data_IF_300246031364
#
_entry.id   IF_300246031364
#
_cell.length_a   1.000
_cell.length_b   1.000
_cell.length_c   1.000
_cell.angle_alpha   90.00
_cell.angle_beta   90.00
_cell.angle_gamma   90.00
#
_symmetry.space_group_name_H-M   'P 1'
#
loop_
_entity.id
_entity.type
_entity.pdbx_description
1 polymer ?
#
# COMPACT_ATOMS: atom_id res chain seq x y z
N UNK A 1 -21.32 -8.56 18.93
CA UNK A 1 -20.01 -8.42 18.73
C UNK A 1 -18.82 -7.15 19.19
N UNK A 2 -18.09 -6.92 20.27
CA UNK A 2 -17.63 -5.78 20.58
C UNK A 2 -15.97 -6.02 19.91
N UNK A 3 -15.75 -4.69 18.81
CA UNK A 3 -14.37 -4.64 18.47
C UNK A 3 -13.51 -4.37 19.14
N UNK A 4 -12.54 -4.71 19.55
CA UNK A 4 -11.45 -4.17 20.55
C UNK A 4 -11.18 -3.01 19.23
N UNK A 5 -10.41 -1.78 20.25
CA UNK A 5 -10.19 -0.39 19.56
C UNK A 5 -8.53 -0.90 19.20
N UNK A 6 -8.59 -0.50 18.10
CA UNK A 6 -7.03 -0.70 17.63
C UNK A 6 -6.13 0.81 17.98
N UNK A 7 -4.87 0.57 18.36
CA UNK A 7 -3.85 1.37 19.67
C UNK A 7 -3.11 2.27 18.28
N UNK A 8 -2.46 1.31 16.88
CA UNK A 8 -2.38 2.21 15.84
C UNK A 8 -2.48 1.67 14.72
N UNK A 9 -3.52 2.22 13.40
CA UNK A 9 -2.89 1.88 12.01
C UNK A 9 -2.13 2.78 11.46
N UNK A 10 -1.09 1.64 10.21
CA UNK A 10 -0.51 2.22 9.23
C UNK A 10 -1.14 1.80 8.26
N UNK A 11 -1.07 2.63 7.03
CA UNK A 11 -1.68 2.56 5.54
C UNK A 11 -0.39 3.04 4.98
N UNK A 12 -0.16 2.12 4.19
CA UNK A 12 1.28 2.26 3.13
C UNK A 12 0.28 2.30 1.58
N UNK A 13 0.04 3.74 1.01
CA UNK A 13 -0.72 3.52 -0.06
C UNK A 13 0.58 2.84 -1.33
N UNK A 14 -0.12 1.93 -2.23
CA UNK A 14 0.94 1.05 -2.92
C UNK A 14 -0.07 1.45 -4.47
N UNK A 15 -1.27 2.17 -4.68
CA UNK A 15 -1.73 2.63 -5.77
C UNK A 15 -2.74 3.55 -5.53
N UNK A 16 -2.62 4.72 -5.98
CA UNK A 16 -3.41 5.56 -6.21
C UNK A 16 -2.92 6.34 -7.29
N UNK A 17 -4.65 7.54 -7.72
CA UNK A 17 -4.72 8.15 -8.78
C UNK A 17 -3.86 9.34 -9.04
N UNK A 18 -2.82 9.31 -8.08
CA UNK A 18 -1.64 10.69 -8.49
C UNK A 18 -0.68 10.38 -7.21
N UNK A 19 0.62 10.42 -7.99
CA UNK A 19 2.08 10.62 -7.42
C UNK A 19 2.55 11.62 -7.06
N UNK A 20 3.07 12.48 -6.35
CA UNK A 20 3.87 13.61 -6.59
C UNK A 20 4.68 13.28 -5.06
N UNK A 21 6.05 13.00 -5.99
CA UNK A 21 7.65 12.76 -5.88
C UNK A 21 8.36 14.37 -5.01
N UNK A 22 7.67 15.45 -4.96
CA UNK A 22 8.35 16.71 -4.15
C UNK A 22 6.99 17.26 -3.13
N UNK A 23 6.20 16.24 -2.66
CA UNK A 23 5.58 16.85 -1.62
C UNK A 23 6.13 16.27 -0.26
N UNK A 24 6.02 17.28 0.57
CA UNK A 24 6.65 16.93 2.06
C UNK A 24 5.90 16.40 2.67
N UNK A 25 6.66 15.83 3.90
CA UNK A 25 5.57 15.47 5.10
C UNK A 25 5.12 16.06 5.45
N UNK A 26 3.58 15.75 6.04
CA UNK A 26 2.74 16.66 6.68
C UNK A 26 2.05 15.79 7.53
N UNK A 27 1.93 16.27 8.68
CA UNK A 27 0.97 15.33 10.39
C UNK A 27 1.93 13.86 9.98
N UNK A 28 0.85 12.77 9.99
CA UNK A 28 1.62 11.79 10.15
C UNK A 28 1.57 10.79 8.79
N UNK A 29 1.35 12.07 7.72
CA UNK A 29 1.58 11.37 6.10
C UNK A 29 3.24 11.08 6.01
N UNK A 30 4.03 10.15 6.07
CA UNK A 30 5.30 10.09 5.71
C UNK A 30 5.89 9.68 3.99
N UNK A 31 5.91 10.43 3.07
CA UNK A 31 6.54 10.25 2.19
C UNK A 31 7.87 9.63 1.76
N UNK A 32 7.87 8.70 0.72
CA UNK A 32 9.33 7.82 0.58
C UNK A 32 10.17 8.98 -0.01
N UNK A 33 11.42 8.54 0.82
CA UNK A 33 12.48 9.62 0.60
C UNK A 33 13.17 9.40 -0.86
N UNK A 34 13.44 10.84 -1.36
CA UNK A 34 14.10 11.01 -2.30
C UNK A 34 15.54 10.64 -2.42
N UNK A 35 16.23 9.76 -3.19
CA UNK A 35 17.33 9.16 -3.18
C UNK A 35 17.78 9.78 -4.56
N UNK A 36 19.59 9.52 -4.69
CA UNK A 36 20.37 9.95 -5.89
C UNK A 36 19.62 9.37 -7.14
N UNK A 37 19.50 8.46 -7.29
CA UNK A 37 18.64 7.66 -8.52
C UNK A 37 17.21 7.44 -8.53
N UNK A 38 16.51 7.96 -7.88
CA UNK A 38 15.33 7.79 -7.52
C UNK A 38 14.03 7.84 -8.73
N UNK A 39 14.64 8.07 -10.30
CA UNK A 39 14.55 8.08 -11.33
C UNK A 39 14.22 6.44 -11.96
N UNK A 40 15.36 5.70 -11.34
CA UNK A 40 15.33 4.17 -11.48
C UNK A 40 14.11 3.81 -10.98
N UNK A 41 13.24 4.12 -9.75
CA UNK A 41 12.62 3.65 -8.94
C UNK A 41 11.32 4.47 -9.00
N UNK A 42 11.25 5.11 -9.74
CA UNK A 42 9.57 5.94 -9.05
C UNK A 42 8.20 4.95 -9.05
N UNK A 43 7.47 5.36 -8.26
CA UNK A 43 6.61 4.79 -8.16
C UNK A 43 5.36 5.00 -9.32
N UNK A 44 4.57 4.61 -9.70
CA UNK A 44 3.73 4.99 -10.64
C UNK A 44 2.12 4.83 -10.39
N UNK A 45 1.28 6.12 -11.00
CA UNK A 45 -0.23 6.39 -10.57
C UNK A 45 -0.83 5.45 -11.55
N UNK A 46 -1.95 5.29 -11.47
CA UNK A 46 -2.56 4.34 -12.14
C UNK A 46 -4.28 4.54 -11.60
N UNK A 47 -5.21 5.10 -12.19
CA UNK A 47 -6.90 4.83 -11.94
C UNK A 47 -6.84 3.79 -11.24
N UNK A 48 -7.11 4.24 -9.85
CA UNK A 48 -7.58 2.86 -9.00
C UNK A 48 -7.22 2.75 -7.57
N UNK A 49 -6.93 1.97 -6.21
CA UNK A 49 -6.69 1.92 -5.03
C UNK A 49 -5.63 0.61 -5.14
N UNK A 50 -5.01 0.73 -4.05
CA UNK A 50 -4.85 -0.50 -3.35
C UNK A 50 -3.53 0.27 -2.32
N UNK A 51 -3.98 -0.64 -1.06
CA UNK A 51 -3.35 -0.14 0.49
C UNK A 51 -2.84 -1.93 0.73
N UNK A 52 -1.88 -1.22 1.36
CA UNK A 52 -1.24 -2.44 2.60
C UNK A 52 -1.60 -1.20 3.75
N UNK A 53 -2.47 -2.08 4.88
CA UNK A 53 -3.37 -2.06 6.07
C UNK A 53 -2.52 -2.80 7.28
N UNK A 54 -1.95 -2.34 8.32
CA UNK A 54 -1.30 -2.76 9.40
C UNK A 54 -2.18 -2.02 10.71
N UNK A 55 -3.00 -2.75 11.39
CA UNK A 55 -3.60 -2.76 12.41
C UNK A 55 -2.37 -3.37 13.92
N UNK A 56 -2.66 -2.73 14.47
CA UNK A 56 -1.74 -2.96 15.78
C UNK A 56 -2.21 -2.70 17.18
N UNK A 57 -2.38 -3.77 18.22
CA UNK A 57 -3.41 -4.05 19.41
C UNK A 57 -2.46 -4.56 20.25
N UNK A 58 -1.76 -4.33 21.40
CA UNK A 58 -1.58 -4.95 22.54
C UNK A 58 0.14 -6.25 22.09
N UNK A 59 1.11 -5.75 20.87
CA UNK A 59 1.45 -6.53 20.77
C UNK A 59 1.35 -7.64 19.52
N UNK A 60 0.07 -7.68 19.05
CA UNK A 60 -0.27 -8.46 18.16
C UNK A 60 -0.54 -7.49 16.82
N UNK A 61 -0.11 -7.54 15.69
CA UNK A 61 0.00 -7.06 14.16
C UNK A 61 -0.65 -7.73 13.25
N UNK A 62 -1.59 -7.07 12.81
CA UNK A 62 -2.24 -7.69 11.71
C UNK A 62 -2.23 -6.99 10.45
N UNK A 63 -1.03 -7.86 9.28
CA UNK A 63 -1.23 -6.70 8.07
C UNK A 63 -2.16 -7.54 6.91
N UNK A 64 -2.99 -6.80 5.95
CA UNK A 64 -3.78 -7.07 5.21
C UNK A 64 -3.83 -6.28 3.62
N UNK A 65 -3.70 -6.70 3.15
CA UNK A 65 -4.03 -5.95 1.49
C UNK A 65 -5.57 -5.42 1.40
N UNK A 66 -5.72 -3.67 1.07
CA UNK A 66 -6.83 -3.85 0.63
C UNK A 66 -7.08 -3.01 -0.54
N UNK A 67 -7.84 -3.82 -1.46
CA UNK A 67 -7.75 -3.30 -3.15
C UNK A 67 -6.41 -3.35 -3.60
N UNK A 68 -6.18 -3.98 -5.04
CA UNK A 68 -5.29 -4.27 -5.89
C UNK A 68 -5.24 -3.19 -7.52
N UNK A 69 -5.67 -2.20 -7.17
CA UNK A 69 -5.49 -1.22 -8.11
C UNK A 69 -5.63 -1.91 -9.19
N UNK A 70 -5.69 -1.30 -10.83
CA UNK A 70 -5.66 -1.65 -12.08
C UNK A 70 -5.70 -2.53 -12.65
N UNK A 71 -4.53 -2.44 -12.69
CA UNK A 71 -3.20 -3.56 -13.80
C UNK A 71 -2.08 -3.92 -13.02
N UNK A 72 -1.69 -5.62 -13.23
CA UNK A 72 -0.60 -5.94 -12.40
C UNK A 72 0.49 -5.32 -12.73
N UNK A 73 0.98 -4.48 -13.67
CA UNK A 73 2.09 -3.92 -14.31
C UNK A 73 2.15 -3.11 -12.90
N UNK A 74 1.36 -2.09 -12.66
CA UNK A 74 1.40 -0.73 -11.68
C UNK A 74 1.36 -1.39 -10.35
N UNK A 75 0.41 -2.21 -9.77
CA UNK A 75 0.50 -2.68 -8.91
C UNK A 75 1.70 -3.53 -8.17
N UNK A 76 1.83 -4.69 -9.07
CA UNK A 76 3.54 -5.37 -8.59
C UNK A 76 4.78 -4.44 -8.44
N UNK A 77 4.62 -4.06 -9.99
CA UNK A 77 5.78 -2.92 -9.61
C UNK A 77 5.83 -1.82 -8.57
N UNK A 78 5.20 -1.30 -7.82
CA UNK A 78 5.11 -0.58 -6.50
C UNK A 78 5.10 -1.38 -5.65
N UNK A 79 4.39 -2.27 -5.29
CA UNK A 79 4.51 -3.31 -4.15
C UNK A 79 6.07 -3.82 -4.32
N UNK A 80 6.54 -4.11 -5.46
CA UNK A 80 8.28 -4.19 -4.86
C UNK A 80 8.80 -3.55 -4.57
N UNK A 81 8.99 -2.17 -4.78
CA UNK A 81 9.43 -0.83 -4.60
C UNK A 81 9.81 -1.12 -2.77
N UNK A 82 7.68 -0.69 -2.56
CA UNK A 82 7.92 -0.28 -1.49
C UNK A 82 8.05 -1.51 -0.16
N UNK A 83 7.73 -2.94 -0.66
CA UNK A 83 8.41 -3.98 0.26
C UNK A 83 9.88 -3.59 0.60
N UNK A 84 10.27 -3.77 -0.45
CA UNK A 84 12.07 -3.24 -0.13
C UNK A 84 12.97 -2.31 0.61
N UNK A 85 11.83 -0.75 0.18
CA UNK A 85 12.05 0.29 1.33
C UNK A 85 11.24 0.12 2.77
N UNK A 86 10.11 -0.56 2.73
CA UNK A 86 9.50 -0.48 4.54
C UNK A 86 10.09 -1.72 4.68
N UNK A 87 10.75 -2.59 4.29
CA UNK A 87 11.26 -4.44 4.51
C UNK A 87 9.35 -4.97 4.84
N UNK A 88 8.52 -4.90 3.83
CA UNK A 88 7.55 -5.30 4.41
C UNK A 88 7.85 -6.90 4.53
N UNK A 89 7.10 -7.46 5.40
CA UNK A 89 7.19 -9.15 5.01
C UNK A 89 5.72 -9.94 4.64
N UNK A 90 5.55 -9.93 3.22
CA UNK A 90 4.02 -10.03 2.79
C UNK A 90 3.83 -11.60 3.66
N UNK A 91 4.54 -12.49 3.73
CA UNK A 91 4.71 -13.72 4.11
C UNK A 91 3.65 -13.45 5.01
N UNK A 92 3.39 -12.50 5.82
CA UNK A 92 2.35 -12.64 7.21
C UNK A 92 1.20 -11.71 6.96
N UNK A 93 0.89 -11.65 5.59
CA UNK A 93 -0.16 -11.08 5.09
C UNK A 93 -1.19 -12.16 4.54
N UNK A 94 -2.20 -12.57 5.67
CA UNK A 94 -3.06 -13.13 5.31
C UNK A 94 -4.72 -13.24 5.74
N UNK A 95 -4.59 -11.96 4.60
CA UNK A 95 -5.99 -11.73 4.38
C UNK A 95 -5.94 -10.45 3.09
N UNK A 96 -6.97 -10.70 2.25
CA UNK A 96 -7.17 -9.94 1.17
C UNK A 96 -8.45 -9.14 1.21
N UNK A 97 -9.13 -7.96 1.24
CA UNK A 97 -9.50 -7.29 0.83
C UNK A 97 -9.89 -6.31 -0.28
N UNK A 98 -11.17 -6.93 -0.89
CA UNK A 98 -11.83 -6.17 -1.95
C UNK A 98 -12.73 -5.43 -1.30
N UNK A 99 -12.77 -4.41 -1.64
CA UNK A 99 -14.15 -3.09 -1.31
C UNK A 99 -15.15 -3.05 -2.47
N UNK A 100 -14.73 -3.49 -3.70
CA UNK A 100 -16.23 -3.81 -4.62
C UNK A 100 -14.88 -4.22 -5.98
N UNK A 101 -16.41 -4.61 -6.60
CA UNK A 101 -15.99 -5.16 -7.58
C UNK A 101 -15.85 -4.43 -8.95
N UNK A 102 -15.02 -3.61 -8.91
CA UNK A 102 -14.82 -2.82 -10.09
C UNK A 102 -12.69 -3.11 -10.63
N UNK A 103 -12.74 -2.96 -11.84
CA UNK A 103 -11.78 -3.52 -12.42
C UNK A 103 -10.23 -2.82 -11.82
N UNK A 104 -10.77 -1.58 -11.33
CA UNK A 104 -9.27 -0.39 -10.52
C UNK A 104 -9.10 -0.92 -9.48
N UNK A 105 -9.62 -1.61 -8.88
CA UNK A 105 -9.76 -2.46 -7.44
C UNK A 105 -9.29 -3.97 -7.12
N UNK A 106 -9.11 -4.61 -8.55
CA UNK A 106 -9.00 -6.22 -8.34
C UNK A 106 -8.25 -6.59 -9.66
N UNK A 107 -7.90 -5.15 -10.84
CA UNK A 107 -7.05 -5.25 -11.96
C UNK A 107 -5.64 -6.30 -11.45
N UNK A 108 -5.10 -5.78 -10.11
CA UNK A 108 -3.81 -6.03 -10.11
C UNK A 108 -3.55 -7.32 -9.42
N UNK A 109 -4.47 -8.57 -9.54
CA UNK A 109 -5.17 -9.73 -9.07
C UNK A 109 -4.77 -11.14 -10.70
N UNK A 110 -5.04 -9.86 -11.23
CA UNK A 110 -4.79 -10.80 -12.67
C UNK A 110 -3.88 -11.15 -13.51
N UNK A 111 -2.50 -11.24 -12.64
CA UNK A 111 -1.38 -11.59 -12.97
C UNK A 111 -1.24 -13.47 -12.75
#
# INVERSE_FOLDING_TARGET
MHLPEVERIRITSVVDNFVDLLLRDEGPAKRRPRQEKSYERCLCAEHGLAELVESSCRGTHLPLMFDFGASPLVFLHNLDLLVEDYRVDLSRIATLVLSHGHWDHFGGLLA
#
